data_IF_852335003202
#
_entry.id   IF_852335003202
#
_cell.length_a   1.000
_cell.length_b   1.000
_cell.length_c   1.000
_cell.angle_alpha   90.00
_cell.angle_beta   90.00
_cell.angle_gamma   90.00
#
_symmetry.space_group_name_H-M   'P 1'
#
loop_
_entity.id
_entity.type
_entity.pdbx_description
1 polymer ?
#
# COMPACT_ATOMS: atom_id res chain seq x y z
N UNK A 1 30.81 -75.93 36.28
CA UNK A 1 30.41 -74.61 35.29
C UNK A 1 29.95 -74.15 36.66
N UNK A 2 30.34 -73.19 37.14
CA UNK A 2 29.88 -72.25 38.43
C UNK A 2 28.59 -71.52 37.71
N UNK A 3 27.75 -71.21 38.90
CA UNK A 3 26.61 -70.37 38.23
C UNK A 3 26.93 -68.96 38.04
N UNK A 4 26.15 -68.37 37.40
CA UNK A 4 25.99 -67.04 37.34
C UNK A 4 25.46 -66.25 37.94
N UNK A 5 26.21 -65.94 39.43
CA UNK A 5 25.05 -64.95 40.39
C UNK A 5 24.68 -63.92 39.40
N UNK A 6 23.29 -64.03 39.43
CA UNK A 6 23.14 -62.52 38.85
C UNK A 6 22.27 -61.60 40.50
N UNK A 7 23.51 -60.65 40.37
CA UNK A 7 23.90 -59.95 41.14
C UNK A 7 22.13 -59.44 41.23
N UNK A 8 21.37 -59.61 42.16
CA UNK A 8 19.98 -59.18 42.75
C UNK A 8 20.54 -57.31 42.90
N UNK A 9 19.39 -56.65 42.40
CA UNK A 9 19.89 -55.06 42.95
C UNK A 9 19.45 -55.00 44.51
N UNK A 10 20.34 -54.42 44.79
CA UNK A 10 19.74 -54.13 46.48
C UNK A 10 18.32 -53.25 46.50
N UNK A 11 17.22 -53.88 47.01
CA UNK A 11 15.70 -53.78 47.07
C UNK A 11 15.86 -52.02 48.04
N UNK A 12 16.87 -51.09 48.74
CA UNK A 12 17.35 -49.71 48.84
C UNK A 12 17.14 -49.20 47.33
N UNK A 13 18.73 -49.65 46.59
CA UNK A 13 18.82 -49.21 45.88
C UNK A 13 17.70 -49.22 44.60
N UNK A 14 17.08 -50.29 44.34
CA UNK A 14 15.87 -50.02 43.34
C UNK A 14 14.95 -49.68 43.94
N UNK A 15 14.90 -49.19 45.00
CA UNK A 15 13.36 -47.88 45.21
C UNK A 15 14.16 -46.89 45.63
N UNK A 16 15.35 -46.59 45.51
CA UNK A 16 15.51 -45.26 45.22
C UNK A 16 15.55 -44.73 43.85
N UNK A 17 15.87 -45.57 42.99
CA UNK A 17 16.10 -45.64 41.44
C UNK A 17 14.28 -45.00 41.23
N UNK A 18 13.29 -46.22 41.85
CA UNK A 18 11.80 -45.75 41.34
C UNK A 18 11.36 -44.43 42.09
N UNK A 19 11.58 -44.07 43.02
CA UNK A 19 11.45 -42.89 43.64
C UNK A 19 11.89 -41.76 42.91
N UNK A 20 13.49 -42.27 42.32
CA UNK A 20 13.76 -40.91 41.61
C UNK A 20 13.31 -40.67 39.72
N UNK A 21 12.76 -41.78 39.35
CA UNK A 21 11.85 -42.29 38.44
C UNK A 21 10.61 -41.71 38.35
N UNK A 22 9.98 -41.88 39.19
CA UNK A 22 8.27 -40.88 39.63
C UNK A 22 8.72 -40.00 39.85
N UNK A 23 9.45 -39.11 40.40
CA UNK A 23 10.00 -37.74 40.39
C UNK A 23 10.46 -37.24 38.79
N UNK A 24 10.95 -37.90 38.44
CA UNK A 24 11.57 -37.06 36.56
C UNK A 24 9.80 -37.24 35.79
N UNK A 25 9.42 -38.18 36.23
CA UNK A 25 7.77 -38.51 35.07
C UNK A 25 7.05 -37.49 35.98
N UNK A 26 6.88 -37.29 36.84
CA UNK A 26 6.08 -36.17 37.56
C UNK A 26 6.35 -34.91 37.13
N UNK A 27 7.76 -34.52 37.04
CA UNK A 27 8.13 -33.23 36.52
C UNK A 27 7.93 -33.07 34.89
N UNK A 28 8.19 -34.04 34.18
CA UNK A 28 8.02 -33.92 33.21
C UNK A 28 6.52 -33.90 32.68
N UNK A 29 5.05 -34.51 33.36
CA UNK A 29 3.89 -34.64 32.96
C UNK A 29 3.62 -33.35 33.96
N UNK A 30 3.93 -32.22 34.58
CA UNK A 30 3.43 -31.24 34.89
C UNK A 30 4.16 -30.04 33.88
N UNK A 31 5.64 -30.27 33.51
CA UNK A 31 5.97 -29.20 32.26
C UNK A 31 5.22 -29.54 30.48
N UNK A 32 4.77 -30.39 31.09
CA UNK A 32 3.88 -31.11 29.65
C UNK A 32 2.44 -30.56 29.72
N UNK A 33 1.66 -30.54 31.14
CA UNK A 33 0.50 -30.00 31.48
C UNK A 33 0.45 -28.72 31.30
N UNK A 34 1.45 -28.22 31.69
CA UNK A 34 1.29 -26.93 31.79
C UNK A 34 1.19 -26.11 30.09
N UNK A 35 2.55 -26.40 29.20
CA UNK A 35 2.63 -26.66 28.14
C UNK A 35 1.34 -26.90 27.32
N UNK A 36 0.50 -27.71 27.60
CA UNK A 36 -0.67 -27.60 26.85
C UNK A 36 -2.22 -26.91 27.50
N UNK A 37 -2.37 -26.75 28.40
CA UNK A 37 -3.34 -25.97 29.12
C UNK A 37 -2.71 -24.55 28.53
N UNK A 38 -1.48 -24.07 28.73
CA UNK A 38 -0.51 -22.84 28.26
C UNK A 38 -1.27 -22.92 26.46
N UNK A 39 -1.18 -23.27 25.61
CA UNK A 39 -1.38 -23.60 24.46
C UNK A 39 -3.14 -24.00 23.83
N UNK A 40 -3.60 -24.62 24.61
CA UNK A 40 -4.96 -24.43 24.75
C UNK A 40 -6.21 -23.38 24.69
N UNK A 41 -5.56 -22.39 26.26
CA UNK A 41 -6.07 -20.86 25.92
C UNK A 41 -5.81 -19.99 24.84
N UNK A 42 -4.72 -20.05 24.06
CA UNK A 42 -4.51 -19.57 22.74
C UNK A 42 -5.59 -19.17 22.02
N UNK A 43 -6.19 -18.18 22.05
CA UNK A 43 -7.08 -17.48 21.15
C UNK A 43 -6.62 -16.10 20.38
N UNK A 44 -6.46 -16.17 18.94
CA UNK A 44 -6.79 -15.04 18.23
C UNK A 44 -7.90 -14.41 17.82
N UNK A 45 -8.23 -13.03 18.41
CA UNK A 45 -9.36 -12.15 17.92
C UNK A 45 -8.82 -10.72 17.77
N UNK A 46 -9.40 -10.00 17.13
CA UNK A 46 -9.72 -8.18 16.95
C UNK A 46 -10.90 -7.86 17.39
N UNK A 47 -10.83 -7.17 18.33
CA UNK A 47 -11.80 -5.95 17.95
C UNK A 47 -11.63 -4.58 17.15
N UNK A 48 -12.43 -4.53 16.08
CA UNK A 48 -12.55 -3.58 15.25
C UNK A 48 -13.59 -2.70 15.50
N UNK A 49 -13.24 -1.25 15.52
CA UNK A 49 -14.18 0.08 15.86
C UNK A 49 -13.59 1.10 14.65
N UNK A 50 -14.36 1.62 14.19
CA UNK A 50 -14.68 2.86 13.43
C UNK A 50 -15.33 4.04 13.48
N UNK A 51 -14.40 5.07 12.84
CA UNK A 51 -15.08 6.42 13.65
C UNK A 51 -15.22 7.25 11.91
N UNK A 52 -16.16 7.52 11.89
CA UNK A 52 -16.21 8.25 10.50
C UNK A 52 -16.55 10.26 11.02
N UNK A 53 -15.53 10.18 10.28
CA UNK A 53 -15.12 11.99 10.27
C UNK A 53 -15.70 12.54 8.99
N UNK A 54 -16.75 13.20 9.48
CA UNK A 54 -17.52 13.94 8.33
C UNK A 54 -16.61 15.53 8.56
N UNK A 55 -16.14 16.19 7.20
CA UNK A 55 -15.85 17.75 7.49
C UNK A 55 -16.47 18.20 6.18
N UNK A 56 -17.00 19.28 6.11
CA UNK A 56 -17.88 19.96 5.21
C UNK A 56 -17.12 19.76 3.82
N UNK A 57 -15.77 19.32 3.91
CA UNK A 57 -14.60 18.92 2.47
C UNK A 57 -14.22 17.59 2.23
N UNK A 58 -14.54 16.81 3.35
CA UNK A 58 -13.70 15.31 3.18
C UNK A 58 -14.04 14.41 4.33
N UNK A 59 -14.56 13.44 3.70
CA UNK A 59 -15.23 12.64 4.61
C UNK A 59 -14.04 11.11 5.05
N UNK A 60 -13.80 11.35 6.15
CA UNK A 60 -12.65 9.78 6.63
C UNK A 60 -13.01 9.39 7.42
N UNK A 61 -12.65 7.84 7.05
CA UNK A 61 -12.74 6.53 8.19
C UNK A 61 -11.84 6.29 8.91
N UNK A 62 -11.63 6.66 10.18
CA UNK A 62 -10.52 6.09 10.75
C UNK A 62 -11.23 5.38 11.63
N UNK A 63 -10.33 3.65 11.27
CA UNK A 63 -10.58 2.19 12.08
C UNK A 63 -9.28 2.19 13.84
N UNK A 64 -10.19 1.64 14.41
CA UNK A 64 -9.52 1.61 15.57
C UNK A 64 -9.40 -0.25 15.64
N UNK A 65 -8.33 -0.66 15.18
CA UNK A 65 -7.98 -2.28 15.64
C UNK A 65 -7.24 -2.62 16.99
N UNK A 66 -7.89 -3.42 18.01
CA UNK A 66 -7.25 -3.78 18.94
C UNK A 66 -7.23 -5.26 18.46
N UNK A 67 -5.85 -5.85 19.51
CA UNK A 67 -5.94 -7.44 19.79
C UNK A 67 -6.67 -7.43 20.75
N UNK A 68 -7.24 -8.29 20.92
CA UNK A 68 -8.05 -8.80 21.99
C UNK A 68 -7.93 -10.23 22.25
N UNK A 69 -7.42 -10.99 21.74
CA UNK A 69 -6.56 -12.12 21.74
C UNK A 69 -6.14 -12.54 22.79
N UNK A 70 -4.88 -13.32 22.60
CA UNK A 70 -3.77 -13.94 23.28
C UNK A 70 -2.58 -14.40 22.70
N UNK A 71 -2.62 -14.49 21.74
CA UNK A 71 -1.26 -14.63 20.61
C UNK A 71 -1.09 -13.30 19.65
N UNK A 72 0.27 -13.10 19.26
CA UNK A 72 0.63 -12.06 18.23
C UNK A 72 -0.23 -12.18 16.84
N UNK A 73 -0.95 -10.64 16.02
CA UNK A 73 -1.72 -11.26 15.00
C UNK A 73 -0.59 -10.38 14.24
N UNK A 74 -0.58 -10.61 12.60
CA UNK A 74 0.08 -9.87 11.64
C UNK A 74 -1.33 -9.69 10.90
N UNK A 75 -1.73 -8.10 11.09
CA UNK A 75 -2.35 -7.91 10.01
C UNK A 75 -2.16 -7.51 8.51
N UNK A 76 -2.64 -8.25 7.11
CA UNK A 76 -2.55 -8.59 5.82
C UNK A 76 -3.33 -8.19 5.05
N UNK A 77 -4.22 -7.43 5.30
CA UNK A 77 -5.69 -6.65 4.63
C UNK A 77 -6.43 -5.64 5.27
N UNK A 78 -6.65 -4.96 4.90
CA UNK A 78 -8.28 -4.40 4.81
C UNK A 78 -8.84 -3.81 3.49
N UNK A 79 -9.98 -4.00 4.01
CA UNK A 79 -11.25 -3.84 2.60
C UNK A 79 -12.28 -3.24 3.06
N UNK A 80 -12.68 -2.51 2.30
CA UNK A 80 -14.07 -1.37 2.71
C UNK A 80 -14.85 -1.91 1.68
N UNK A 81 -15.89 -2.67 1.41
CA UNK A 81 -17.37 -2.30 0.62
C UNK A 81 -18.76 -1.97 0.81
N UNK A 82 -19.28 -1.14 0.07
CA UNK A 82 -20.08 -0.78 0.03
C UNK A 82 -21.28 -0.76 -1.07
N UNK A 83 -22.53 -0.57 -1.21
CA UNK A 83 -23.52 -1.44 -1.79
C UNK A 83 -23.16 -0.57 -3.27
N UNK A 84 -22.73 0.28 -3.75
CA UNK A 84 -22.46 0.81 -4.70
C UNK A 84 -21.20 0.52 -5.84
N UNK A 85 -20.73 0.25 -5.15
CA UNK A 85 -19.10 -0.45 -5.94
C UNK A 85 -17.93 0.54 -6.17
N UNK A 86 -18.02 1.09 -5.23
CA UNK A 86 -17.57 2.68 -5.35
C UNK A 86 -15.66 2.38 -4.80
N UNK A 87 -14.81 2.27 -4.94
CA UNK A 87 -13.01 2.05 -4.32
C UNK A 87 -13.15 3.10 -3.40
N UNK A 88 -12.35 2.35 -2.08
CA UNK A 88 -11.97 3.45 -1.07
C UNK A 88 -10.27 3.13 -0.87
N UNK A 89 -9.75 3.79 -0.78
CA UNK A 89 -8.25 3.66 -0.64
C UNK A 89 -8.49 3.43 0.89
N UNK A 90 -7.05 2.44 1.11
CA UNK A 90 -7.16 1.87 2.77
C UNK A 90 -6.09 2.42 3.49
N UNK A 91 -5.12 3.90 4.11
CA UNK A 91 -4.42 3.79 4.24
C UNK A 91 -4.34 3.06 5.62
N UNK A 92 -3.99 2.02 6.12
CA UNK A 92 -3.25 1.33 7.25
C UNK A 92 -2.83 2.29 8.23
N UNK A 93 -2.82 2.08 9.56
CA UNK A 93 -2.38 3.10 10.19
C UNK A 93 -1.87 3.05 11.91
N UNK A 94 -1.73 1.78 12.21
CA UNK A 94 -1.02 1.59 12.99
C UNK A 94 0.39 1.46 13.33
N UNK A 95 0.56 3.13 13.71
CA UNK A 95 2.29 3.38 14.10
C UNK A 95 3.12 3.36 12.60
N UNK A 96 2.39 3.89 11.48
CA UNK A 96 3.07 4.77 10.87
C UNK A 96 3.92 5.43 10.57
N UNK A 97 5.10 5.11 10.31
CA UNK A 97 6.27 5.98 10.47
C UNK A 97 6.63 6.48 8.84
N UNK A 98 5.25 6.87 8.14
CA UNK A 98 5.05 7.18 6.78
C UNK A 98 4.38 8.77 6.42
N UNK A 99 4.79 9.46 5.63
CA UNK A 99 3.64 10.60 5.04
C UNK A 99 2.94 10.06 4.21
N UNK A 100 1.54 10.76 4.21
CA UNK A 100 0.51 10.08 3.08
C UNK A 100 0.49 11.72 2.59
N UNK A 101 0.17 11.91 1.49
CA UNK A 101 -0.25 13.24 0.93
C UNK A 101 -1.06 12.74 -0.26
N UNK A 102 -2.79 13.65 -0.25
CA UNK A 102 -3.46 13.49 -1.21
C UNK A 102 -4.12 14.87 -1.76
N UNK A 103 -3.95 15.22 -3.16
CA UNK A 103 -4.08 16.52 -3.48
C UNK A 103 -5.35 16.05 -4.49
N UNK A 104 -6.52 16.61 -4.14
CA UNK A 104 -7.74 17.07 -4.72
C UNK A 104 -7.92 17.84 -5.51
N UNK A 105 -8.21 18.28 -6.92
CA UNK A 105 -8.13 19.58 -7.78
C UNK A 105 -9.31 20.10 -7.80
N UNK A 106 -9.80 20.67 -6.55
CA UNK A 106 -11.42 21.01 -6.44
C UNK A 106 -11.01 22.46 -6.79
N UNK A 107 -9.88 23.61 -5.99
CA UNK A 107 -10.02 24.72 -6.10
C UNK A 107 -8.62 24.75 -6.61
N UNK A 108 -8.57 26.21 -6.82
CA UNK A 108 -7.32 26.86 -7.39
C UNK A 108 -6.12 26.81 -6.41
N UNK A 109 -6.38 26.63 -5.26
CA UNK A 109 -5.35 27.04 -3.94
C UNK A 109 -5.15 25.51 -3.61
N UNK A 110 -5.35 24.04 -4.74
CA UNK A 110 -5.26 23.65 -4.63
C UNK A 110 -3.61 23.11 -5.32
N UNK A 111 -3.36 24.01 -6.51
CA UNK A 111 -1.99 23.96 -6.71
C UNK A 111 -0.96 24.26 -5.87
N UNK A 112 -1.56 25.17 -4.26
CA UNK A 112 -0.08 25.54 -3.88
C UNK A 112 0.98 24.36 -3.40
N UNK A 113 1.41 25.03 -4.01
CA UNK A 113 2.85 24.16 -3.64
C UNK A 113 3.48 23.44 -4.68
N UNK A 114 2.38 23.05 -5.78
CA UNK A 114 3.33 22.86 -6.51
C UNK A 114 3.80 23.37 -8.15
N UNK A 115 5.04 23.30 -8.54
CA UNK A 115 5.11 24.12 -9.86
C UNK A 115 4.48 23.77 -11.10
N UNK A 116 4.19 24.86 -12.03
CA UNK A 116 3.03 24.35 -13.22
C UNK A 116 3.17 25.31 -13.78
N UNK A 117 2.36 24.93 -15.09
CA UNK A 117 2.78 25.57 -16.66
C UNK A 117 1.49 25.60 -17.42
N UNK A 118 1.01 26.18 -17.71
CA UNK A 118 0.07 26.21 -18.39
C UNK A 118 -1.29 25.20 -17.89
N UNK A 119 -1.27 24.81 -16.51
CA UNK A 119 -2.56 24.21 -15.78
C UNK A 119 -3.04 25.22 -14.57
N UNK A 120 -4.41 24.27 -14.71
CA UNK A 120 -5.66 25.38 -13.55
C UNK A 120 -6.25 24.48 -13.22
N UNK A 121 -6.75 24.47 -12.29
CA UNK A 121 -8.04 23.66 -11.46
C UNK A 121 -9.57 24.07 -12.16
N UNK A 122 -10.17 23.27 -12.68
CA UNK A 122 -11.29 23.86 -12.78
C UNK A 122 -12.77 22.87 -12.37
N UNK A 123 -12.63 24.68 -11.33
CA UNK A 123 -13.58 24.36 -9.93
C UNK A 123 -14.93 24.27 -10.44
N UNK A 124 -15.44 24.19 -11.75
CA UNK A 124 -16.82 23.32 -11.74
C UNK A 124 -16.67 22.20 -12.18
N UNK A 125 -15.49 21.53 -12.65
CA UNK A 125 -15.78 20.15 -12.59
C UNK A 125 -14.58 19.19 -11.53
N UNK A 126 -14.22 19.93 -10.67
CA UNK A 126 -13.36 19.42 -9.44
C UNK A 126 -11.86 18.76 -10.26
N UNK A 127 -11.58 18.96 -11.49
CA UNK A 127 -10.05 18.30 -12.25
C UNK A 127 -9.15 19.39 -12.40
N UNK A 128 -7.91 19.07 -12.04
CA UNK A 128 -6.79 19.54 -13.04
C UNK A 128 -7.10 19.58 -14.54
N UNK A 129 -7.07 20.53 -15.41
CA UNK A 129 -6.45 20.43 -16.31
C UNK A 129 -5.92 21.33 -17.15
N UNK A 130 -5.14 21.87 -18.42
CA UNK A 130 -4.11 21.78 -18.89
C UNK A 130 -4.69 22.70 -20.38
N UNK A 131 -4.06 23.88 -20.66
CA UNK A 131 -4.18 24.39 -21.57
C UNK A 131 -2.87 25.51 -22.41
N UNK A 132 -2.43 24.87 -22.71
CA UNK A 132 -0.93 25.31 -23.58
C UNK A 132 -1.41 25.87 -24.96
N UNK A 133 -0.47 26.99 -25.42
CA UNK A 133 -0.39 27.21 -26.66
C UNK A 133 0.16 25.87 -27.78
N UNK A 134 -0.34 26.14 -28.80
CA UNK A 134 0.70 25.26 -29.66
C UNK A 134 2.17 25.06 -29.37
N UNK A 135 2.76 23.73 -29.74
CA UNK A 135 4.11 23.53 -29.30
C UNK A 135 4.92 23.72 -27.75
N UNK A 136 3.96 24.27 -27.20
CA UNK A 136 4.45 24.57 -25.43
C UNK A 136 3.52 22.99 -24.34
N UNK A 137 4.25 22.81 -23.41
CA UNK A 137 3.68 21.83 -22.70
C UNK A 137 3.27 22.27 -21.24
N UNK A 138 1.90 22.20 -21.18
CA UNK A 138 1.44 22.35 -19.85
C UNK A 138 1.98 21.09 -19.06
N UNK A 139 2.17 21.58 -17.64
CA UNK A 139 2.92 20.76 -16.74
C UNK A 139 2.80 20.80 -15.42
N UNK A 140 2.53 19.86 -14.76
CA UNK A 140 2.36 20.34 -13.04
C UNK A 140 3.04 19.66 -11.92
N UNK A 141 3.84 20.04 -11.62
CA UNK A 141 5.34 18.58 -10.74
C UNK A 141 5.34 19.38 -9.35
N UNK A 142 6.02 18.82 -8.55
CA UNK A 142 6.10 18.44 -6.86
C UNK A 142 7.31 17.96 -6.47
N UNK A 143 7.65 18.33 -6.42
CA UNK A 143 9.35 17.86 -5.34
C UNK A 143 9.12 17.47 -4.26
N UNK A 144 9.24 16.09 -3.34
CA UNK A 144 9.28 15.78 -1.66
C UNK A 144 10.89 15.51 -1.78
N UNK A 145 11.28 16.91 -1.17
CA UNK A 145 12.96 16.54 -0.69
C UNK A 145 12.90 16.05 0.70
N UNK A 146 13.40 14.50 1.04
CA UNK A 146 13.62 14.23 2.12
C UNK A 146 15.54 12.84 1.90
N UNK A 147 16.22 13.27 2.59
CA UNK A 147 17.56 12.78 2.82
C UNK A 147 17.51 11.21 2.84
N UNK A 148 16.40 10.43 2.79
CA UNK A 148 15.90 9.47 3.42
C UNK A 148 14.87 8.34 2.94
N UNK A 149 14.72 8.24 1.72
CA UNK A 149 13.31 7.89 1.42
C UNK A 149 13.67 6.15 1.12
N UNK A 150 12.73 5.59 2.11
CA UNK A 150 12.64 4.12 1.70
C UNK A 150 11.79 3.26 0.81
N UNK A 151 10.58 4.11 0.91
CA UNK A 151 9.37 3.78 0.14
C UNK A 151 8.38 4.24 -0.53
N UNK A 152 8.23 4.01 -1.91
CA UNK A 152 7.15 5.10 -2.59
C UNK A 152 6.17 4.37 -3.40
N UNK A 153 4.92 4.93 -2.58
CA UNK A 153 3.94 4.05 -3.80
C UNK A 153 2.47 5.18 -3.80
N UNK A 154 2.81 5.42 -5.47
CA UNK A 154 1.40 6.42 -5.68
C UNK A 154 0.54 5.76 -6.55
N UNK A 155 -0.48 6.46 -6.63
CA UNK A 155 -2.01 5.93 -7.20
C UNK A 155 -2.14 7.45 -7.88
N UNK A 156 -2.64 7.14 -9.69
CA UNK A 156 -3.23 8.44 -10.35
C UNK A 156 -4.39 8.18 -11.01
N UNK A 157 -5.30 9.18 -10.93
CA UNK A 157 -6.50 8.58 -11.52
C UNK A 157 -7.04 9.74 -12.36
N UNK A 158 -6.51 9.71 -14.40
CA UNK A 158 -6.53 10.20 -15.13
C UNK A 158 -7.63 9.98 -16.68
N UNK A 159 -8.06 11.16 -16.67
CA UNK A 159 -8.67 10.60 -17.93
C UNK A 159 -7.98 11.28 -19.06
N UNK A 160 -8.30 10.78 -20.18
CA UNK A 160 -7.73 11.18 -21.99
C UNK A 160 -8.57 10.68 -22.72
N UNK A 161 -8.11 11.64 -23.98
CA UNK A 161 -8.97 11.44 -25.02
C UNK A 161 -8.28 10.29 -25.89
N UNK A 162 -7.98 9.45 -26.35
CA UNK A 162 -8.04 8.25 -27.66
C UNK A 162 -6.87 8.60 -28.41
N UNK A 163 -6.41 9.79 -28.74
CA UNK A 163 -5.84 9.90 -30.32
C UNK A 163 -4.46 10.80 -29.85
N UNK A 164 -3.40 10.79 -29.96
CA UNK A 164 -2.53 12.57 -30.12
C UNK A 164 -2.28 12.27 -31.70
N UNK A 165 -2.80 13.27 -32.43
CA UNK A 165 -2.47 13.42 -33.75
C UNK A 165 -1.29 13.43 -34.57
N UNK A 166 -0.08 13.34 -33.92
CA UNK A 166 1.18 13.11 -34.52
C UNK A 166 2.09 12.71 -33.94
N UNK A 167 2.54 12.29 -32.57
CA UNK A 167 3.50 11.66 -31.38
C UNK A 167 3.14 10.84 -30.64
N UNK A 168 3.99 9.89 -29.75
CA UNK A 168 3.55 9.64 -28.41
C UNK A 168 4.14 10.71 -27.14
N UNK A 169 3.02 11.05 -26.61
CA UNK A 169 3.01 12.27 -25.43
C UNK A 169 3.04 11.80 -23.67
N UNK A 170 3.75 12.30 -23.39
CA UNK A 170 3.98 11.94 -22.07
C UNK A 170 2.67 12.01 -21.00
N UNK A 171 1.88 11.16 -20.70
CA UNK A 171 0.61 11.46 -19.69
C UNK A 171 1.39 11.35 -18.46
N UNK A 172 2.54 10.81 -17.85
CA UNK A 172 2.52 10.22 -16.85
C UNK A 172 4.02 9.98 -16.23
N UNK A 173 4.83 11.13 -15.61
CA UNK A 173 6.00 10.08 -15.51
C UNK A 173 6.42 10.29 -13.46
N UNK A 174 7.87 9.54 -13.28
CA UNK A 174 7.93 9.65 -11.73
C UNK A 174 9.17 8.96 -11.74
N UNK A 175 10.15 9.98 -11.40
CA UNK A 175 11.56 9.38 -10.99
C UNK A 175 11.41 9.48 -9.11
N UNK A 176 12.18 8.22 -8.92
CA UNK A 176 12.77 8.22 -6.94
C UNK A 176 13.81 7.72 -6.46
N UNK A 177 14.10 7.95 -5.85
CA UNK A 177 15.96 7.38 -5.20
C UNK A 177 15.67 6.65 -3.90
N UNK A 178 16.15 5.59 -4.01
CA UNK A 178 16.15 4.86 -2.59
C UNK A 178 17.93 4.80 -1.99
N UNK A 179 17.95 5.04 -0.81
CA UNK A 179 19.03 4.27 -0.12
C UNK A 179 19.51 3.31 -0.12
N UNK A 180 21.02 3.26 -1.36
CA UNK A 180 21.63 1.84 -1.37
C UNK A 180 23.05 2.05 -0.66
N UNK A 181 23.90 2.82 -0.51
CA UNK A 181 24.67 3.14 1.04
C UNK A 181 25.01 4.56 0.88
N UNK A 182 26.51 4.65 1.91
CA UNK A 182 26.70 6.25 2.08
C UNK A 182 27.05 7.06 0.68
N UNK A 183 27.11 6.48 -0.31
CA UNK A 183 27.78 7.47 -1.47
C UNK A 183 26.37 7.31 -2.69
N UNK A 184 25.83 6.16 -2.60
CA UNK A 184 25.03 5.42 -3.92
C UNK A 184 23.52 5.34 -3.45
N UNK A 185 22.48 6.07 -5.12
CA UNK A 185 20.83 5.85 -4.65
C UNK A 185 20.59 4.40 -5.58
N UNK A 186 20.14 3.89 -5.13
CA UNK A 186 18.99 3.46 -6.81
C UNK A 186 18.04 3.98 -6.83
N UNK A 187 18.32 4.66 -8.05
CA UNK A 187 17.31 5.22 -8.92
C UNK A 187 16.31 4.46 -9.68
N UNK A 188 14.77 4.99 -9.43
CA UNK A 188 13.59 4.23 -10.21
C UNK A 188 13.18 5.11 -10.79
N UNK A 189 12.49 4.94 -11.88
CA UNK A 189 11.72 5.84 -12.99
C UNK A 189 10.19 5.16 -13.71
N UNK A 190 9.31 5.47 -13.60
CA UNK A 190 8.07 4.94 -14.70
C UNK A 190 7.63 5.88 -15.13
N UNK A 191 7.01 5.42 -16.02
CA UNK A 191 5.94 6.78 -16.70
C UNK A 191 5.06 5.88 -17.83
N UNK A 192 3.73 6.78 -17.80
CA UNK A 192 2.63 6.29 -19.47
C UNK A 192 2.96 7.11 -19.85
N UNK A 193 2.96 6.59 -21.11
CA UNK A 193 3.04 7.55 -22.65
C UNK A 193 1.82 7.12 -23.43
N UNK A 194 1.20 7.70 -24.30
CA UNK A 194 0.09 7.39 -24.89
C UNK A 194 0.17 7.74 -26.36
N UNK A 195 0.23 6.75 -27.89
CA UNK A 195 0.79 6.79 -28.80
C UNK A 195 -0.24 7.52 -29.67
N UNK A 196 -0.07 7.70 -31.09
CA UNK A 196 -1.38 8.69 -32.09
C UNK A 196 -1.93 7.98 -32.32
N UNK A 197 -2.01 6.30 -32.01
CA UNK A 197 -3.58 5.29 -31.79
C UNK A 197 -4.56 5.00 -30.48
N UNK A 198 -3.89 6.07 -29.42
CA UNK A 198 -4.22 5.51 -27.92
C UNK A 198 -4.04 4.53 -27.64
N UNK A 199 -3.32 3.91 -27.87
CA UNK A 199 -1.96 3.14 -27.17
C UNK A 199 -1.62 3.55 -26.09
N UNK A 200 -1.72 2.79 -24.95
CA UNK A 200 -1.07 2.98 -23.69
C UNK A 200 0.92 2.08 -23.91
N UNK A 201 1.56 3.20 -23.45
CA UNK A 201 3.25 2.38 -23.02
C UNK A 201 3.61 2.74 -22.08
N UNK A 202 4.08 1.69 -21.60
CA UNK A 202 4.65 1.60 -19.97
C UNK A 202 6.29 1.97 -20.17
N UNK A 203 6.65 2.67 -19.43
CA UNK A 203 7.72 3.37 -19.66
C UNK A 203 8.63 3.13 -18.24
N UNK A 204 9.86 2.59 -17.98
CA UNK A 204 10.67 2.06 -17.17
C UNK A 204 12.26 2.82 -17.48
N UNK A 205 13.06 2.88 -16.14
CA UNK A 205 14.71 2.89 -16.36
C UNK A 205 14.92 1.75 -17.69
N UNK A 206 15.97 2.32 -18.41
CA UNK A 206 16.90 1.62 -19.44
C UNK A 206 17.84 0.33 -17.93
N UNK A 207 18.74 -0.41 -18.30
CA UNK A 207 18.83 -1.10 -17.26
C UNK A 207 20.51 -0.16 -17.24
N UNK A 208 21.15 0.50 -18.51
CA UNK A 208 21.75 1.48 -18.16
C UNK A 208 21.78 2.64 -17.38
N UNK A 209 20.72 3.15 -17.57
CA UNK A 209 20.04 4.42 -16.60
C UNK A 209 20.78 5.56 -16.94
N UNK A 210 20.54 5.20 -18.86
CA UNK A 210 20.89 6.52 -19.64
C UNK A 210 19.61 7.03 -20.28
N UNK A 211 18.23 6.34 -20.11
CA UNK A 211 16.58 6.83 -20.25
C UNK A 211 15.83 6.04 -19.93
N UNK A 212 14.79 6.14 -20.56
CA UNK A 212 13.66 5.11 -20.27
C UNK A 212 13.34 4.41 -21.04
N UNK A 213 12.44 2.87 -21.62
CA UNK A 213 12.45 2.08 -22.50
C UNK A 213 10.87 2.11 -22.05
N UNK A 214 10.22 2.25 -23.38
CA UNK A 214 8.40 1.91 -23.37
C UNK A 214 8.09 0.44 -23.97
N UNK A 215 6.68 -0.03 -23.33
CA UNK A 215 6.17 -1.26 -24.30
C UNK A 215 5.04 -0.93 -24.40
N UNK A 216 4.39 -1.44 -25.26
CA UNK A 216 3.06 -1.37 -25.18
C UNK A 216 2.29 -2.70 -24.22
N UNK A 217 1.26 -1.21 -23.66
CA UNK A 217 0.32 -2.49 -22.39
C UNK A 217 -0.87 -2.78 -22.67
N UNK A 218 -1.44 -1.50 -23.40
CA UNK A 218 -2.62 -1.95 -24.30
C UNK A 218 -3.13 -0.77 -24.68
N UNK A 219 -4.47 -0.94 -25.27
CA UNK A 219 -5.01 0.63 -25.37
C UNK A 219 -5.70 1.46 -24.62
N UNK A 220 -6.44 2.88 -24.71
CA UNK A 220 -7.57 4.02 -23.55
C UNK A 220 -8.38 3.06 -23.71
N UNK A 221 -8.88 3.00 -22.32
CA UNK A 221 -10.67 1.92 -22.67
C UNK A 221 -11.42 3.20 -22.54
N UNK A 222 -12.91 2.30 -23.30
CA UNK A 222 -13.93 3.21 -24.04
C UNK A 222 -14.17 4.57 -22.69
N UNK A 223 -14.41 3.92 -21.10
CA UNK A 223 -14.04 5.11 -20.50
C UNK A 223 -13.55 6.41 -20.13
N UNK A 224 -12.32 6.24 -20.97
CA UNK A 224 -11.47 6.97 -21.18
C UNK A 224 -10.75 7.21 -19.98
N UNK A 225 -10.86 6.80 -18.56
CA UNK A 225 -10.32 7.07 -17.21
C UNK A 225 -9.25 5.71 -17.44
N UNK A 226 -8.15 5.92 -16.51
CA UNK A 226 -7.19 5.00 -16.16
C UNK A 226 -6.62 5.51 -14.80
N UNK A 227 -6.49 4.09 -13.95
CA UNK A 227 -5.81 4.46 -13.07
C UNK A 227 -4.24 3.74 -12.94
N UNK A 228 -3.80 4.79 -12.77
CA UNK A 228 -2.30 4.41 -12.70
C UNK A 228 -1.78 4.77 -10.93
N UNK A 229 -1.23 3.18 -11.06
CA UNK A 229 -0.39 2.60 -9.24
C UNK A 229 1.23 2.73 -10.10
N UNK A 230 2.02 3.45 -9.35
CA UNK A 230 3.07 3.21 -9.35
C UNK A 230 3.51 2.38 -8.14
N UNK A 231 4.22 1.25 -7.76
CA UNK A 231 4.77 0.71 -6.96
C UNK A 231 6.62 0.82 -6.78
N UNK A 232 6.98 0.27 -5.59
CA UNK A 232 8.39 -0.05 -5.65
C UNK A 232 8.92 -0.94 -7.01
N UNK A 233 7.94 -1.89 -7.44
CA UNK A 233 8.27 -3.43 -7.79
C UNK A 233 8.04 -3.30 -9.28
N UNK A 234 6.51 -2.17 -9.66
CA UNK A 234 5.93 -2.18 -10.59
C UNK A 234 5.25 -1.21 -10.94
N UNK A 235 4.82 -0.65 -12.33
CA UNK A 235 4.16 0.28 -12.96
C UNK A 235 2.66 -0.48 -13.45
N UNK A 236 1.72 0.00 -13.52
CA UNK A 236 0.06 -0.81 -13.76
C UNK A 236 -0.63 0.14 -14.11
N UNK A 237 -1.43 0.12 -15.15
CA UNK A 237 -2.38 0.59 -15.45
C UNK A 237 -3.57 0.14 -15.72
N UNK A 238 -4.77 0.23 -15.50
CA UNK A 238 -5.98 0.09 -14.79
C UNK A 238 -6.94 0.48 -15.88
N UNK A 239 -8.35 0.24 -16.34
CA UNK A 239 -9.11 0.63 -16.55
C UNK A 239 -9.79 1.22 -15.04
N UNK A 240 -9.91 2.49 -15.44
CA UNK A 240 -10.68 2.94 -13.60
C UNK A 240 -11.94 2.51 -13.56
N UNK A 241 -13.11 2.04 -14.17
CA UNK A 241 -14.34 1.76 -14.09
C UNK A 241 -14.55 0.35 -13.62
N UNK A 242 -13.48 -0.58 -14.58
CA UNK A 242 -14.22 -2.17 -14.39
C UNK A 242 -12.49 -2.42 -13.54
N UNK A 243 -12.19 -1.83 -13.14
CA UNK A 243 -10.86 -2.19 -12.34
C UNK A 243 -10.16 -3.48 -13.50
N UNK A 244 -10.08 -3.67 -14.55
CA UNK A 244 -9.10 -4.50 -15.83
C UNK A 244 -7.21 -3.84 -15.45
N UNK A 245 -6.35 -4.96 -15.32
CA UNK A 245 -5.54 -4.49 -15.59
C UNK A 245 -4.98 -4.13 -17.16
N UNK A 246 -5.30 -3.83 -17.74
CA UNK A 246 -4.74 -2.79 -18.76
C UNK A 246 -3.34 -3.36 -19.33
N UNK A 247 -2.23 -3.09 -18.83
CA UNK A 247 -0.63 -3.66 -18.38
C UNK A 247 -0.12 -3.15 -17.19
N UNK A 248 0.80 -4.31 -17.08
CA UNK A 248 2.29 -3.92 -15.88
C UNK A 248 3.43 -4.20 -16.54
N UNK A 249 4.53 -3.09 -15.84
CA UNK A 249 5.69 -3.81 -15.93
C UNK A 249 7.24 -3.54 -15.05
N UNK A 250 7.48 -4.33 -14.61
CA UNK A 250 8.49 -4.18 -13.63
C UNK A 250 9.29 -3.14 -13.35
N UNK A 251 9.61 -2.57 -12.62
CA UNK A 251 10.46 -1.25 -12.34
C UNK A 251 12.14 -1.79 -12.60
N UNK A 252 12.99 -1.12 -13.28
CA UNK A 252 14.45 -1.26 -13.20
C UNK A 252 14.64 -0.43 -12.14
N UNK A 253 15.62 -0.90 -11.54
CA UNK A 253 16.42 0.27 -10.64
C UNK A 253 17.99 0.18 -11.41
N UNK A 254 18.90 1.64 -11.23
CA UNK A 254 19.99 1.85 -11.42
C UNK A 254 21.26 2.66 -10.21
N UNK A 255 21.53 1.40 -10.01
CA UNK A 255 22.64 2.48 -8.89
C UNK A 255 23.33 3.78 -9.51
N UNK A 256 23.54 5.09 -8.87
CA UNK A 256 23.57 6.12 -9.05
C UNK A 256 24.29 7.22 -7.78
N UNK A 257 25.35 8.19 -8.29
CA UNK A 257 25.92 8.70 -6.91
C UNK A 257 24.62 9.59 -7.09
N UNK A 258 24.86 10.42 -5.55
CA UNK A 258 23.77 10.99 -5.31
C UNK A 258 22.99 12.09 -5.70
N UNK A 259 21.43 12.07 -5.46
CA UNK A 259 20.82 12.59 -6.20
C UNK A 259 19.78 14.20 -5.12
N UNK A 260 19.36 14.77 -5.72
CA UNK A 260 18.34 15.80 -5.19
C UNK A 260 16.92 14.83 -5.64
N UNK A 261 16.31 14.51 -4.30
CA UNK A 261 15.03 13.61 -4.50
C UNK A 261 14.18 14.62 -5.61
N UNK A 262 13.36 14.08 -6.23
CA UNK A 262 12.66 14.95 -7.18
C UNK A 262 11.88 13.75 -7.59
N UNK A 263 10.20 13.80 -6.95
CA UNK A 263 9.47 12.97 -7.82
C UNK A 263 9.22 14.18 -8.72
N UNK A 264 8.40 13.80 -10.25
CA UNK A 264 7.96 14.97 -11.01
C UNK A 264 6.89 14.29 -11.73
N UNK A 265 6.11 14.86 -11.31
CA UNK A 265 4.91 14.71 -12.04
C UNK A 265 4.86 15.46 -13.73
N UNK A 266 4.91 14.83 -14.59
CA UNK A 266 4.81 15.17 -16.05
C UNK A 266 3.51 14.77 -16.25
N UNK A 267 2.23 15.74 -16.54
CA UNK A 267 1.42 15.28 -17.82
C UNK A 267 2.38 16.62 -18.50
N UNK A 268 2.93 15.72 -19.73
CA UNK A 268 3.45 16.84 -20.70
C UNK A 268 1.92 16.99 -21.75
N UNK A 269 1.61 18.01 -22.04
CA UNK A 269 0.54 18.13 -23.13
C UNK A 269 1.46 18.71 -24.24
N UNK A 270 2.48 18.14 -25.07
CA UNK A 270 3.18 18.10 -26.23
C UNK A 270 2.77 17.50 -26.92
N UNK A 271 2.31 18.28 -27.76
CA UNK A 271 1.24 17.97 -29.32
C UNK A 271 0.18 17.12 -29.38
N UNK A 272 -0.89 17.77 -29.02
CA UNK A 272 -1.74 17.39 -29.34
C UNK A 272 -2.79 16.46 -28.45
N UNK A 273 -2.29 16.26 -27.63
CA UNK A 273 -3.21 15.44 -26.29
C UNK A 273 -4.17 16.24 -25.92
N UNK A 274 -4.97 16.25 -26.93
CA UNK A 274 -6.08 17.13 -25.95
C UNK A 274 -6.89 16.28 -24.65
N UNK A 275 -7.79 17.45 -23.84
CA UNK A 275 -8.58 16.87 -22.98
C UNK A 275 -7.82 16.15 -21.95
N UNK A 276 -6.66 15.85 -21.57
CA UNK A 276 -5.86 15.37 -20.03
C UNK A 276 -6.73 15.97 -18.74
N UNK A 277 -7.42 14.88 -18.34
CA UNK A 277 -7.82 15.55 -17.03
C UNK A 277 -7.49 14.80 -15.55
N UNK A 278 -7.26 15.59 -14.52
CA UNK A 278 -6.51 14.52 -13.42
C UNK A 278 -7.57 15.18 -12.24
N UNK A 279 -7.83 13.78 -11.70
CA UNK A 279 -9.03 13.59 -10.72
C UNK A 279 -8.20 13.89 -9.32
N UNK A 280 -7.49 12.87 -9.45
CA UNK A 280 -6.61 13.01 -7.81
C UNK A 280 -5.37 12.75 -7.76
N UNK A 281 -4.71 12.62 -7.30
CA UNK A 281 -3.18 12.06 -6.61
C UNK A 281 -3.16 11.47 -5.49
N UNK A 282 -2.90 10.38 -4.83
CA UNK A 282 -2.39 9.99 -4.05
C UNK A 282 -1.08 9.76 -3.65
N UNK A 283 -0.25 10.07 -2.99
CA UNK A 283 1.61 9.50 -2.86
C UNK A 283 1.57 8.93 -1.18
N UNK A 284 1.96 7.63 -1.20
CA UNK A 284 2.97 7.34 0.13
C UNK A 284 3.99 6.96 0.02
N UNK A 285 4.70 7.78 1.28
CA UNK A 285 6.05 7.79 1.76
C UNK A 285 6.26 6.72 3.10
N UNK A 286 8.27 6.99 3.26
CA UNK A 286 8.44 6.92 4.60
C UNK A 286 10.05 7.23 3.96
N UNK A 287 10.68 7.93 5.48
CA UNK A 287 11.96 8.22 5.56
C UNK A 287 12.73 6.31 5.76
N UNK A 288 13.85 6.67 5.90
CA UNK A 288 15.44 5.67 5.69
C UNK A 288 15.08 5.19 6.98
N UNK A 289 15.57 3.83 7.39
CA UNK A 289 15.33 2.91 8.51
C UNK A 289 13.69 2.64 9.10
N UNK A 290 12.79 2.93 8.68
CA UNK A 290 11.95 2.83 9.04
C UNK A 290 11.76 1.63 8.01
N UNK A 291 10.94 0.10 8.29
CA UNK A 291 10.07 -0.63 7.84
C UNK A 291 9.52 0.02 6.90
N UNK A 292 9.13 -0.96 5.47
CA UNK A 292 8.04 -0.89 4.76
C UNK A 292 6.97 -1.24 5.52
N UNK A 293 6.03 -0.26 4.68
CA UNK A 293 4.42 -1.05 5.52
C UNK A 293 3.81 -1.91 5.26
N UNK A 294 4.64 -2.94 6.21
CA UNK A 294 4.12 -3.79 6.19
C UNK A 294 3.26 -3.79 7.46
N UNK A 295 1.93 -4.61 7.20
CA UNK A 295 0.96 -4.44 8.47
C UNK A 295 1.25 -4.95 9.87
N UNK A 296 1.03 -4.70 10.68
CA UNK A 296 2.14 -4.45 11.98
C UNK A 296 1.53 -5.62 12.43
N UNK A 297 2.92 -6.45 13.00
CA UNK A 297 2.12 -7.48 14.32
C UNK A 297 1.82 -6.72 15.74
N UNK A 298 0.80 -7.10 15.94
CA UNK A 298 -0.16 -6.15 16.58
C UNK A 298 -0.17 -7.50 17.66
N UNK A 299 0.88 -7.29 19.07
CA UNK A 299 0.53 -8.25 19.95
C UNK A 299 -0.89 -8.18 21.31
N UNK A 300 -1.12 -8.97 21.87
CA UNK A 300 -2.40 -8.83 23.04
C UNK A 300 -1.98 -7.58 23.54
N UNK A 301 -3.12 -6.68 23.22
CA UNK A 301 -3.58 -5.39 24.50
C UNK A 301 -3.21 -4.12 23.39
N UNK A 302 -2.14 -4.63 22.28
CA UNK A 302 -2.41 -3.19 21.34
C UNK A 302 -3.32 -2.63 20.56
N UNK A 303 -3.47 -1.76 20.32
CA UNK A 303 -4.01 -0.99 19.49
C UNK A 303 -3.26 -0.35 18.11
N UNK A 304 -4.11 -0.43 16.89
CA UNK A 304 -3.79 0.22 15.94
C UNK A 304 -4.64 0.71 14.78
N UNK A 305 -4.25 1.95 14.45
CA UNK A 305 -5.55 2.82 13.71
C UNK A 305 -5.29 2.39 12.21
N UNK A 306 -6.07 2.74 11.16
CA UNK A 306 -6.25 2.37 9.85
C UNK A 306 -7.09 3.44 9.68
N UNK A 307 -6.47 4.74 8.35
CA UNK A 307 -7.25 5.64 7.27
C UNK A 307 -7.98 5.17 6.70
N UNK A 308 -9.26 4.84 6.36
CA UNK A 308 -9.83 4.94 4.89
C UNK A 308 -10.16 6.04 4.42
N UNK A 309 -9.84 6.54 3.20
CA UNK A 309 -10.26 7.41 2.39
C UNK A 309 -10.66 7.24 0.89
N UNK A 310 -11.63 7.90 0.51
CA UNK A 310 -12.20 7.92 -0.95
C UNK A 310 -12.70 9.07 -1.04
N UNK A 311 -13.43 9.30 -2.53
CA UNK A 311 -13.74 10.13 -2.99
C UNK A 311 -14.95 11.09 -2.00
N UNK A 312 -15.59 12.12 -2.08
CA UNK A 312 -15.88 13.19 -1.99
C UNK A 312 -17.57 12.54 -1.36
N UNK A 313 -18.02 11.75 -2.43
CA UNK A 313 -19.48 11.18 -2.36
C UNK A 313 -19.82 9.80 -1.87
N UNK A 314 -18.33 8.97 -1.25
CA UNK A 314 -18.19 7.66 -0.89
C UNK A 314 -19.10 7.44 0.47
N UNK A 315 -18.53 8.46 1.22
CA UNK A 315 -19.85 8.43 2.53
C UNK A 315 -20.69 8.95 2.86
N UNK A 316 -22.04 8.65 2.38
CA UNK A 316 -23.05 8.86 2.12
C UNK A 316 -24.19 8.63 3.38
N UNK A 317 -24.13 9.47 4.05
CA UNK A 317 -24.93 9.46 5.17
C UNK A 317 -26.15 8.27 5.33
N UNK A 318 -26.52 7.37 6.50
CA UNK A 318 -27.35 6.43 6.47
C UNK A 318 -27.30 5.23 5.47
N UNK A 319 -26.07 5.33 4.87
CA UNK A 319 -25.75 3.79 4.31
C UNK A 319 -24.91 3.27 5.23
N UNK A 320 -24.73 2.05 4.63
CA UNK A 320 -23.94 0.83 5.31
C UNK A 320 -22.55 0.71 4.66
N UNK A 321 -21.38 -0.09 5.28
CA UNK A 321 -20.19 -0.33 5.18
C UNK A 321 -19.63 -1.12 5.71
N UNK A 322 -18.98 -2.22 4.58
CA UNK A 322 -18.92 -3.47 5.80
C UNK A 322 -17.32 -3.21 5.52
N UNK A 323 -16.57 -3.22 6.98
CA UNK A 323 -15.12 -3.24 6.91
C UNK A 323 -14.53 -4.43 6.92
N UNK A 324 -13.55 -5.04 6.60
CA UNK A 324 -13.14 -6.54 6.62
C UNK A 324 -11.22 -6.55 7.01
N UNK A 325 -11.15 -6.83 8.10
CA UNK A 325 -9.66 -6.80 8.27
C UNK A 325 -9.07 -8.38 8.09
N UNK A 326 -8.57 -8.34 7.42
CA UNK A 326 -7.62 -9.89 7.13
C UNK A 326 -6.65 -10.00 8.03
N UNK A 327 -5.98 -10.96 8.85
CA UNK A 327 -5.00 -11.27 9.50
C UNK A 327 -4.03 -12.40 10.01
N UNK A 328 -3.44 -13.08 10.15
CA UNK A 328 -2.34 -14.26 10.41
C UNK A 328 -2.40 -13.76 12.06
N UNK A 329 -2.91 -15.01 12.65
CA UNK A 329 -2.24 -15.61 13.64
C UNK A 329 -0.62 -16.29 13.55
N UNK A 330 0.20 -15.68 14.35
CA UNK A 330 1.38 -16.17 14.21
C UNK A 330 1.89 -17.52 14.48
N UNK A 331 1.08 -17.71 16.02
CA UNK A 331 1.67 -18.92 16.55
C UNK A 331 0.83 -20.12 15.79
N UNK A 332 -0.18 -20.12 14.85
CA UNK A 332 -0.90 -21.48 13.97
C UNK A 332 -0.39 -21.05 12.31
N UNK A 333 -0.06 -20.15 12.14
CA UNK A 333 0.15 -19.62 10.80
C UNK A 333 -1.37 -19.70 10.27
N UNK A 334 -2.15 -19.19 10.66
CA UNK A 334 -3.71 -19.04 10.15
C UNK A 334 -4.38 -17.70 9.90
N UNK A 335 -4.55 -18.14 8.55
CA UNK A 335 -5.08 -17.07 8.17
C UNK A 335 -6.65 -16.41 8.64
N UNK A 336 -7.10 -15.34 9.23
CA UNK A 336 -8.11 -15.43 9.86
C UNK A 336 -9.32 -13.56 9.19
N UNK A 337 -10.46 -13.63 9.35
CA UNK A 337 -10.87 -12.07 9.02
C UNK A 337 -11.84 -12.00 10.08
N UNK A 338 -11.68 -10.58 10.29
CA UNK A 338 -13.12 -9.76 11.04
C UNK A 338 -13.68 -8.42 10.66
N UNK A 339 -15.11 -8.59 10.40
CA UNK A 339 -15.65 -7.81 9.84
C UNK A 339 -16.81 -7.07 10.52
N UNK A 340 -16.63 -5.42 10.12
CA UNK A 340 -17.68 -4.94 11.12
C UNK A 340 -18.60 -4.18 9.90
N UNK A 341 -19.95 -3.71 10.69
CA UNK A 341 -20.84 -2.76 10.01
C UNK A 341 -20.82 -1.45 10.14
N UNK A 342 -20.09 -0.86 9.60
CA UNK A 342 -20.38 0.94 9.87
C UNK A 342 -21.12 1.83 9.20
N UNK A 343 -21.85 2.62 10.26
CA UNK A 343 -22.94 3.06 9.34
C UNK A 343 -22.67 4.51 9.44
N UNK A 344 -22.64 5.44 8.58
CA UNK A 344 -22.02 6.78 8.30
C UNK A 344 -23.27 7.32 8.80
N UNK A 345 -23.05 8.32 10.19
CA UNK A 345 -23.85 9.02 10.95
C UNK A 345 -23.84 10.57 9.97
N UNK A 346 -25.01 11.09 10.42
CA UNK A 346 -24.97 12.54 9.75
C UNK A 346 -23.89 13.32 10.80
#
# INVERSE_FOLDING_TARGET
>A
MGKNRIKAINPIIAALFLIAAAVIVGVAYIAWSQKLFGAANRYADLQVTAELQKSSQKAQLTLYIKNVGTCDLKITKIEVESEEGVKYAVCAGGRFTGKSEIYWFESSDDLSGFTYEYAYVNETEEKLEFNPPPDEIGYVEKTWSEAELDFFDTEIYVETNSSSDKAAGVLFYIEWWLPYNDTHAKKGAAGVEVDEYGSLLLCTLTEDGAGTTCTHAGKIPESKWIEIKVSRDKIEVLDAESNEVIGSKEIVYVVQGVPDFTVRFHIDEYCDLDDVKVSYIHILYHGWGQPPAEYPVIRPGDTVSALVVSGKDAWVSGKEYIVTVTFIDLDKNQLMTKSIKVTAKS
#
